data_IF_920328093985
#
_entry.id   IF_920328093985
#
_cell.length_a   1.000
_cell.length_b   1.000
_cell.length_c   1.000
_cell.angle_alpha   90.00
_cell.angle_beta   90.00
_cell.angle_gamma   90.00
#
_symmetry.space_group_name_H-M   'P 1'
#
loop_
_entity.id
_entity.type
_entity.pdbx_description
1 polymer ?
#
# COMPACT_ATOMS: atom_id res chain seq x y z
N UNK A 1 -12.51 7.57 -10.36
CA UNK A 1 -12.81 8.55 -8.99
C UNK A 1 -13.02 10.27 -10.14
N UNK A 2 -13.93 10.89 -9.53
CA UNK A 2 -14.34 12.37 -9.92
C UNK A 2 -13.48 12.91 -10.46
N UNK A 3 -12.28 13.02 -10.27
CA UNK A 3 -10.86 13.61 -10.31
C UNK A 3 -10.52 13.25 -12.34
N UNK A 4 -10.61 12.04 -12.32
CA UNK A 4 -10.23 11.08 -13.63
C UNK A 4 -11.01 11.69 -13.95
N UNK A 5 -12.38 11.82 -14.20
CA UNK A 5 -13.35 11.64 -15.65
C UNK A 5 -13.22 12.98 -15.65
N UNK A 6 -12.73 14.35 -14.92
CA UNK A 6 -13.16 15.87 -15.20
C UNK A 6 -11.49 15.89 -15.39
N UNK A 7 -10.67 15.48 -15.53
CA UNK A 7 -9.39 15.41 -16.67
C UNK A 7 -9.85 14.98 -17.72
N UNK A 8 -10.05 13.44 -18.02
CA UNK A 8 -10.33 13.67 -19.46
C UNK A 8 -11.04 14.27 -20.18
N UNK A 9 -12.31 15.31 -19.97
CA UNK A 9 -13.12 15.62 -20.54
C UNK A 9 -11.89 17.26 -20.88
N UNK A 10 -11.19 17.55 -19.92
CA UNK A 10 -10.24 18.66 -19.99
C UNK A 10 -9.43 18.85 -21.34
N UNK A 11 -8.18 17.07 -21.25
CA UNK A 11 -7.13 16.67 -21.96
C UNK A 11 -7.98 16.57 -23.67
N UNK A 12 -9.12 15.95 -23.36
CA UNK A 12 -9.98 16.27 -24.72
C UNK A 12 -9.80 17.10 -25.52
N UNK A 13 -10.20 18.52 -24.60
CA UNK A 13 -10.50 19.70 -24.72
C UNK A 13 -9.38 20.35 -25.43
N UNK A 14 -7.85 20.39 -24.40
CA UNK A 14 -7.00 20.87 -25.01
C UNK A 14 -6.34 20.50 -26.32
N UNK A 15 -6.26 18.84 -26.52
CA UNK A 15 -5.77 18.17 -27.04
C UNK A 15 -6.45 18.80 -28.44
N UNK A 16 -8.11 18.54 -28.49
CA UNK A 16 -8.29 18.93 -29.75
C UNK A 16 -7.94 20.24 -30.45
N UNK A 17 -8.05 21.28 -29.66
CA UNK A 17 -7.62 23.06 -29.81
C UNK A 17 -6.11 22.74 -30.23
N UNK A 18 -4.87 21.88 -29.25
CA UNK A 18 -3.34 22.11 -30.04
C UNK A 18 -3.48 21.07 -31.56
N UNK A 19 -4.56 20.40 -31.77
CA UNK A 19 -4.60 19.70 -33.32
C UNK A 19 -5.38 20.64 -34.34
N UNK A 20 -6.04 21.65 -33.72
CA UNK A 20 -6.23 22.12 -34.79
C UNK A 20 -5.91 24.00 -34.58
N UNK A 21 -5.00 24.30 -33.77
CA UNK A 21 -4.04 25.57 -33.60
C UNK A 21 -2.71 25.15 -34.43
N UNK A 22 -2.12 26.12 -34.54
CA UNK A 22 -0.46 26.00 -35.22
C UNK A 22 0.22 27.60 -34.65
N UNK A 23 1.62 27.42 -34.44
CA UNK A 23 2.74 28.14 -34.26
C UNK A 23 2.20 29.10 -33.10
N UNK A 24 2.31 30.47 -33.30
CA UNK A 24 2.39 30.94 -31.85
C UNK A 24 0.94 31.19 -31.62
N UNK A 25 -0.38 30.48 -31.51
CA UNK A 25 -1.29 30.00 -31.24
C UNK A 25 -1.49 28.85 -30.11
N UNK A 26 -0.57 28.06 -30.19
CA UNK A 26 -0.07 26.77 -29.53
C UNK A 26 0.57 27.28 -28.16
N UNK A 27 1.15 28.39 -27.84
CA UNK A 27 1.64 28.96 -26.85
C UNK A 27 0.66 29.32 -25.94
N UNK A 28 -0.69 29.97 -26.19
CA UNK A 28 -1.70 29.88 -25.17
C UNK A 28 -1.97 29.18 -25.05
N UNK A 29 -2.44 27.89 -25.63
CA UNK A 29 -3.05 26.68 -25.08
C UNK A 29 -2.33 25.87 -24.55
N UNK A 30 -0.74 25.70 -24.46
CA UNK A 30 -0.03 25.27 -22.92
C UNK A 30 0.21 26.02 -22.25
N UNK A 31 0.05 27.76 -21.85
CA UNK A 31 0.05 28.36 -21.17
C UNK A 31 -1.39 28.04 -20.42
N UNK A 32 -2.18 27.86 -21.28
CA UNK A 32 -3.61 27.52 -20.48
C UNK A 32 -3.85 26.56 -19.51
N UNK A 33 -3.25 25.35 -20.54
CA UNK A 33 -3.19 23.81 -19.81
C UNK A 33 -2.41 23.63 -19.08
N UNK A 34 -1.29 24.34 -19.06
CA UNK A 34 -0.39 23.90 -17.46
C UNK A 34 -0.85 25.06 -16.56
N UNK A 35 -1.53 26.02 -16.94
CA UNK A 35 -2.38 26.90 -15.75
C UNK A 35 -3.81 26.27 -14.84
N UNK A 36 -4.56 25.20 -15.86
CA UNK A 36 -5.74 24.92 -15.20
C UNK A 36 -5.52 24.06 -14.27
N UNK A 37 -6.40 24.36 -13.06
CA UNK A 37 -6.58 23.85 -11.89
C UNK A 37 -6.54 22.52 -11.67
N UNK A 38 -7.17 21.83 -12.75
CA UNK A 38 -7.88 20.27 -12.79
C UNK A 38 -7.10 19.71 -13.42
N UNK A 39 -6.33 20.08 -14.48
CA UNK A 39 -5.52 19.12 -15.24
C UNK A 39 -4.23 19.14 -15.18
N UNK A 40 -3.45 17.51 -14.40
CA UNK A 40 -2.63 17.37 -13.98
C UNK A 40 -1.84 15.84 -15.23
N UNK A 41 -2.50 15.55 -16.26
CA UNK A 41 -1.55 14.98 -17.63
C UNK A 41 -1.61 15.65 -18.34
N UNK A 42 -0.54 15.49 -19.49
CA UNK A 42 0.04 16.25 -20.38
C UNK A 42 0.54 15.19 -21.33
N UNK A 43 0.70 14.29 -21.38
CA UNK A 43 1.26 12.95 -22.12
C UNK A 43 0.23 13.25 -23.64
N UNK A 44 -0.70 13.15 -23.83
CA UNK A 44 -2.40 13.34 -25.22
C UNK A 44 -1.30 14.57 -25.66
N UNK A 45 -1.56 15.65 -24.37
CA UNK A 45 -1.42 17.29 -25.32
C UNK A 45 0.24 17.05 -26.38
N UNK A 46 0.59 16.52 -25.61
CA UNK A 46 2.37 16.45 -26.13
C UNK A 46 2.60 15.20 -26.97
N UNK A 47 1.78 14.54 -27.49
CA UNK A 47 1.92 13.86 -28.33
C UNK A 47 1.13 14.48 -29.60
N UNK A 48 0.65 15.04 -29.57
CA UNK A 48 0.22 16.56 -30.49
C UNK A 48 1.17 16.65 -31.92
N UNK A 49 1.17 16.43 -32.95
CA UNK A 49 1.53 16.21 -34.21
C UNK A 49 2.14 17.88 -34.33
N UNK A 50 1.19 18.41 -34.36
CA UNK A 50 1.50 20.00 -34.42
C UNK A 50 2.04 20.57 -32.89
N UNK A 51 2.70 20.12 -31.88
CA UNK A 51 3.02 20.53 -30.84
C UNK A 51 4.36 20.04 -30.99
N UNK A 52 4.22 18.73 -31.49
CA UNK A 52 6.01 18.25 -31.66
C UNK A 52 6.84 19.40 -32.60
N UNK A 53 5.77 19.98 -33.77
CA UNK A 53 6.26 20.65 -34.65
C UNK A 53 6.69 22.20 -34.54
N UNK A 54 6.51 22.44 -32.76
CA UNK A 54 7.34 23.55 -32.55
C UNK A 54 8.46 23.68 -32.08
N UNK A 55 9.37 22.06 -32.27
CA UNK A 55 10.71 21.94 -32.01
C UNK A 55 11.51 22.37 -32.70
N UNK A 56 12.41 22.98 -32.53
CA UNK A 56 13.03 24.13 -33.86
C UNK A 56 12.83 25.64 -33.99
N UNK A 57 11.56 25.47 -33.78
CA UNK A 57 10.84 27.42 -33.89
C UNK A 57 11.67 28.16 -32.38
N UNK A 58 10.64 29.55 -32.83
CA UNK A 58 10.92 30.38 -31.44
C UNK A 58 10.26 30.13 -30.19
N UNK A 59 9.00 29.15 -30.12
CA UNK A 59 8.17 28.81 -29.14
C UNK A 59 8.93 27.54 -28.76
N UNK A 60 9.96 26.82 -28.87
CA UNK A 60 10.72 25.42 -28.59
C UNK A 60 10.41 25.81 -26.95
N UNK A 61 10.85 26.87 -26.43
CA UNK A 61 10.88 27.22 -24.89
C UNK A 61 9.35 26.67 -24.40
N UNK A 62 8.13 26.82 -24.70
CA UNK A 62 6.98 26.25 -24.48
C UNK A 62 6.50 24.66 -24.54
N UNK A 63 7.27 24.42 -25.93
CA UNK A 63 7.42 22.69 -25.25
C UNK A 63 8.18 21.96 -24.37
N UNK A 64 8.88 22.38 -24.03
CA UNK A 64 10.41 22.46 -22.59
C UNK A 64 9.46 22.31 -21.52
N UNK A 65 8.56 23.64 -21.44
CA UNK A 65 7.87 23.74 -20.70
C UNK A 65 7.18 22.62 -20.49
N UNK A 66 5.60 21.95 -21.68
CA UNK A 66 4.98 21.05 -21.32
C UNK A 66 5.82 19.70 -21.06
N UNK A 67 7.10 19.67 -21.59
CA UNK A 67 7.42 18.62 -21.19
C UNK A 67 8.01 18.31 -19.50
N UNK A 68 8.25 19.39 -19.04
CA UNK A 68 9.11 19.88 -17.94
C UNK A 68 7.28 19.65 -16.65
N UNK A 69 5.66 19.66 -17.54
CA UNK A 69 5.37 19.60 -16.56
C UNK A 69 4.69 18.06 -17.15
N UNK A 70 5.06 17.16 -17.65
CA UNK A 70 4.43 16.10 -18.08
C UNK A 70 5.79 15.54 -17.21
N UNK A 71 6.85 15.65 -17.33
CA UNK A 71 8.20 14.65 -17.18
C UNK A 71 8.82 14.98 -15.68
N UNK A 72 8.96 16.52 -15.73
CA UNK A 72 10.02 17.32 -14.40
C UNK A 72 9.52 17.27 -13.28
N UNK A 73 10.33 17.95 -12.58
CA UNK A 73 9.78 18.75 -11.26
C UNK A 73 10.16 20.07 -10.57
N UNK A 74 9.65 20.89 -9.69
CA UNK A 74 10.16 22.35 -9.42
C UNK A 74 11.71 22.45 -9.34
N UNK A 75 12.34 21.61 -8.94
CA UNK A 75 13.67 21.62 -8.66
C UNK A 75 14.89 21.72 -10.48
N UNK A 76 13.84 21.07 -11.10
CA UNK A 76 14.40 20.77 -12.36
C UNK A 76 14.30 22.27 -13.44
N UNK A 77 12.77 23.30 -13.19
CA UNK A 77 12.79 24.16 -13.58
C UNK A 77 13.56 24.93 -12.75
N UNK A 78 13.71 25.44 -11.66
CA UNK A 78 15.24 25.95 -11.14
C UNK A 78 16.57 25.95 -11.52
N UNK A 79 16.71 24.40 -12.02
CA UNK A 79 18.08 24.42 -12.19
C UNK A 79 17.71 25.09 -13.76
N UNK A 80 17.01 25.32 -14.79
CA UNK A 80 16.49 25.53 -15.87
C UNK A 80 16.01 26.90 -16.31
N UNK A 81 16.03 27.82 -15.37
CA UNK A 81 15.96 28.93 -14.82
C UNK A 81 15.94 29.60 -16.32
N UNK A 82 17.25 29.38 -17.13
CA UNK A 82 17.93 30.61 -17.86
C UNK A 82 17.22 30.16 -19.46
N UNK A 83 16.95 28.59 -19.55
CA UNK A 83 16.66 28.41 -21.05
C UNK A 83 15.00 28.31 -20.83
N UNK A 84 14.36 28.52 -19.79
CA UNK A 84 12.40 28.24 -19.95
C UNK A 84 11.97 29.88 -19.49
N UNK A 85 10.64 29.93 -20.11
CA UNK A 85 10.17 31.35 -19.75
C UNK A 85 10.12 31.16 -18.32
N UNK A 86 9.64 32.71 -17.80
CA UNK A 86 9.37 32.94 -16.97
C UNK A 86 7.48 31.96 -16.67
N UNK A 87 7.42 31.33 -15.49
CA UNK A 87 5.94 30.54 -15.30
C UNK A 87 5.18 31.70 -14.27
N UNK A 88 3.90 31.77 -14.85
CA UNK A 88 2.94 32.35 -14.43
C UNK A 88 2.36 31.52 -12.66
N UNK A 89 2.28 32.46 -11.55
CA UNK A 89 1.68 31.84 -10.39
C UNK A 89 1.11 30.77 -10.27
N UNK A 90 -0.18 30.43 -11.28
CA UNK A 90 -0.35 28.86 -10.95
C UNK A 90 0.13 27.91 -12.20
N UNK A 91 0.92 28.35 -12.45
CA UNK A 91 2.10 27.62 -13.06
C UNK A 91 3.20 27.36 -12.25
N UNK A 92 3.46 27.83 -11.82
CA UNK A 92 4.09 27.37 -10.47
C UNK A 92 3.67 26.80 -9.46
N UNK A 93 2.03 27.04 -8.79
CA UNK A 93 1.95 26.22 -7.59
C UNK A 93 1.43 24.72 -8.54
N UNK A 94 1.17 24.84 -9.68
CA UNK A 94 0.74 23.55 -10.26
C UNK A 94 2.47 22.43 -10.37
N UNK A 95 3.41 22.85 -10.57
CA UNK A 95 4.73 22.56 -10.28
C UNK A 95 5.17 21.91 -9.48
N UNK A 96 4.65 22.39 -8.41
CA UNK A 96 4.70 22.27 -6.90
C UNK A 96 4.13 21.24 -7.00
N UNK A 97 2.57 20.71 -7.27
CA UNK A 97 2.10 19.94 -6.96
C UNK A 97 2.04 18.69 -7.46
N UNK A 98 2.81 18.66 -8.64
CA UNK A 98 3.44 17.74 -9.65
C UNK A 98 5.08 17.08 -9.02
N UNK A 99 5.12 18.13 -8.21
CA UNK A 99 6.78 17.69 -7.72
C UNK A 99 6.44 16.90 -6.39
N UNK A 100 5.19 16.71 -5.98
CA UNK A 100 4.62 16.18 -4.86
C UNK A 100 4.43 14.74 -5.06
N UNK A 101 3.52 14.97 -6.22
CA UNK A 101 3.07 13.40 -6.70
C UNK A 101 4.18 12.64 -7.00
N UNK A 102 5.46 13.25 -7.77
CA UNK A 102 6.70 12.43 -8.00
C UNK A 102 6.62 12.12 -6.99
N UNK A 103 7.71 12.74 -5.88
CA UNK A 103 7.86 12.35 -4.56
C UNK A 103 7.13 11.34 -4.17
N UNK A 104 5.37 11.18 -4.11
CA UNK A 104 4.79 10.34 -3.12
C UNK A 104 4.98 8.92 -4.05
N UNK A 105 5.28 8.86 -5.61
CA UNK A 105 5.03 7.75 -6.37
C UNK A 105 6.53 6.79 -5.98
N UNK A 106 7.65 7.56 -5.18
CA UNK A 106 8.82 6.66 -5.13
C UNK A 106 8.63 6.27 -3.40
N UNK A 107 8.28 6.96 -2.16
CA UNK A 107 8.27 7.31 -1.18
C UNK A 107 6.83 7.33 -0.30
N UNK A 108 6.35 6.31 0.56
CA UNK A 108 5.00 6.63 1.27
C UNK A 108 5.02 7.38 2.50
N UNK A 109 6.42 7.91 2.93
CA UNK A 109 6.53 8.24 4.29
C UNK A 109 7.61 9.58 3.54
N UNK A 110 7.04 10.68 3.09
CA UNK A 110 7.35 12.15 2.72
C UNK A 110 8.14 12.89 4.19
N UNK A 111 9.65 13.00 4.08
CA UNK A 111 9.88 13.99 5.14
C UNK A 111 9.79 14.83 4.78
N UNK A 112 9.41 16.06 5.89
CA UNK A 112 9.00 17.62 5.92
C UNK A 112 10.30 18.89 5.00
N UNK A 113 11.74 18.08 5.62
CA UNK A 113 12.72 18.61 4.58
C UNK A 113 13.10 18.46 3.73
N UNK A 114 12.84 17.42 3.14
CA UNK A 114 12.60 16.99 1.94
C UNK A 114 11.52 17.73 1.04
N UNK A 115 10.20 17.67 1.23
CA UNK A 115 9.11 18.49 0.97
C UNK A 115 9.47 19.96 0.79
N UNK A 116 10.25 20.44 1.59
CA UNK A 116 10.26 22.00 1.99
C UNK A 116 11.72 22.03 0.99
N UNK A 117 12.50 21.61 0.85
CA UNK A 117 13.76 21.91 -0.20
C UNK A 117 13.31 21.53 -1.83
N UNK A 118 12.40 20.51 -1.97
CA UNK A 118 11.88 20.36 -3.49
C UNK A 118 11.43 21.52 -3.31
N UNK A 119 10.39 21.85 -3.00
CA UNK A 119 9.54 23.24 -3.21
C UNK A 119 9.46 24.11 -2.76
N UNK A 120 11.09 25.03 -2.75
CA UNK A 120 11.17 25.83 -2.35
C UNK A 120 9.94 26.51 -0.73
N UNK A 121 10.25 25.75 -0.03
CA UNK A 121 9.08 26.58 1.00
C UNK A 121 9.95 26.22 2.22
N UNK A 122 10.00 27.32 2.95
CA UNK A 122 10.72 27.84 3.95
C UNK A 122 9.98 27.58 5.37
N UNK A 123 8.66 27.30 5.30
CA UNK A 123 7.83 27.48 6.55
C UNK A 123 6.98 25.88 6.88
N UNK A 124 7.17 25.26 8.09
CA UNK A 124 6.48 24.27 7.84
C UNK A 124 5.14 24.23 7.86
N UNK A 125 4.16 25.38 8.32
CA UNK A 125 3.10 26.16 8.27
C UNK A 125 2.93 26.48 6.88
N UNK A 126 3.72 26.85 5.79
CA UNK A 126 3.58 27.11 4.71
C UNK A 126 3.12 25.91 3.89
N UNK A 127 4.36 24.64 4.05
CA UNK A 127 3.92 23.45 3.54
C UNK A 127 2.68 23.08 3.75
N UNK A 128 2.15 22.69 5.25
CA UNK A 128 0.97 22.48 5.42
C UNK A 128 -0.10 22.91 5.39
N UNK A 129 -0.04 24.08 4.70
CA UNK A 129 -1.19 24.97 4.18
C UNK A 129 -1.18 24.29 2.55
N UNK A 130 -0.26 23.68 1.74
CA UNK A 130 0.12 23.83 0.95
C UNK A 130 -0.35 21.90 0.48
N UNK A 131 0.18 21.82 1.03
CA UNK A 131 -0.30 19.94 0.81
C UNK A 131 -1.80 19.94 1.24
N UNK A 132 -2.43 20.66 2.54
CA UNK A 132 -3.72 20.42 2.63
C UNK A 132 -4.60 21.15 0.95
N UNK A 133 -4.65 22.67 1.01
CA UNK A 133 -5.45 23.55 0.17
C UNK A 133 -5.04 23.25 -1.23
N UNK A 134 -3.85 22.90 -1.86
CA UNK A 134 -3.60 22.57 -2.64
C UNK A 134 -3.17 20.87 -3.79
N UNK A 135 -3.13 20.29 -2.48
CA UNK A 135 -3.12 18.39 -2.89
C UNK A 135 -3.93 17.80 -2.78
N UNK A 136 -4.70 18.57 -1.29
CA UNK A 136 -5.70 17.22 -0.88
C UNK A 136 -6.64 17.58 -1.53
N UNK A 137 -7.25 18.52 -1.20
CA UNK A 137 -8.02 19.86 -1.37
C UNK A 137 -8.87 19.03 -2.89
N UNK A 138 -7.49 19.26 -3.58
CA UNK A 138 -7.38 19.03 -5.23
C UNK A 138 -7.99 17.76 -5.20
N UNK A 139 -7.36 16.92 -4.47
CA UNK A 139 -7.84 15.66 -4.73
C UNK A 139 -6.32 14.31 -5.06
N UNK A 140 -5.45 15.17 -5.51
CA UNK A 140 -4.24 14.73 -5.85
C UNK A 140 -3.58 13.55 -5.08
N UNK A 141 -3.35 13.92 -3.99
CA UNK A 141 -3.23 13.10 -2.64
C UNK A 141 -4.00 13.06 -1.48
N UNK A 142 -3.96 11.62 -0.69
CA UNK A 142 -4.77 12.01 0.29
C UNK A 142 -3.77 11.02 1.48
N UNK A 143 -3.75 11.55 2.85
CA UNK A 143 -2.81 10.83 3.59
C UNK A 143 -2.48 11.70 4.76
N UNK A 144 -1.76 11.18 5.77
CA UNK A 144 -1.84 11.89 6.70
C UNK A 144 -0.48 12.59 7.60
N UNK A 145 -0.80 13.71 7.60
CA UNK A 145 0.36 14.95 8.16
C UNK A 145 0.84 14.44 9.81
N UNK A 146 1.33 13.71 9.99
CA UNK A 146 2.38 13.81 11.24
C UNK A 146 3.48 15.17 11.66
N UNK A 147 3.24 16.15 12.48
CA UNK A 147 3.71 17.39 13.31
C UNK A 147 4.86 16.61 14.05
N UNK A 148 4.79 15.79 14.81
CA UNK A 148 5.84 15.37 15.41
C UNK A 148 6.57 14.43 14.85
N UNK A 149 6.81 13.87 14.06
CA UNK A 149 7.64 12.81 13.05
C UNK A 149 7.83 13.84 11.72
N UNK A 150 7.34 14.71 11.59
CA UNK A 150 7.65 15.64 10.58
C UNK A 150 7.74 15.29 9.57
N UNK A 151 6.46 14.34 9.24
CA UNK A 151 6.23 13.52 7.62
C UNK A 151 5.11 13.90 7.20
N UNK A 152 4.84 13.33 6.24
CA UNK A 152 3.39 13.02 5.38
C UNK A 152 3.39 12.01 5.04
N UNK A 153 2.48 10.98 5.73
CA UNK A 153 2.25 9.43 5.38
C UNK A 153 1.31 9.25 4.20
N UNK A 154 1.25 9.17 2.92
CA UNK A 154 1.00 9.10 1.68
C UNK A 154 0.21 7.26 1.49
N UNK A 155 -1.49 8.13 1.54
CA UNK A 155 -1.65 7.05 1.49
C UNK A 155 -2.79 6.63 -0.11
N UNK A 156 -2.46 7.53 -0.80
CA UNK A 156 -3.18 7.44 -2.35
C UNK A 156 -2.33 9.03 -2.69
N UNK A 157 -1.90 8.54 -4.00
CA UNK A 157 -0.93 9.42 -4.85
C UNK A 157 -2.09 9.24 -6.05
N UNK A 158 -2.31 10.46 -6.97
CA UNK A 158 -2.93 10.39 -8.01
C UNK A 158 -1.41 9.95 -9.37
N UNK A 159 -2.01 9.10 -10.18
CA UNK A 159 -0.75 9.34 -11.36
C UNK A 159 -0.62 10.30 -11.87
N UNK A 160 0.28 10.39 -12.77
CA UNK A 160 1.35 11.76 -13.14
C UNK A 160 1.08 10.56 -14.97
N UNK A 161 2.15 11.60 -15.84
CA UNK A 161 2.52 11.79 -16.65
C UNK A 161 3.25 10.14 -16.74
N UNK A 162 3.35 9.13 -17.47
CA UNK A 162 4.22 7.93 -17.74
C UNK A 162 5.21 8.19 -18.60
N UNK A 163 6.75 8.63 -18.18
CA UNK A 163 7.67 8.62 -19.29
C UNK A 163 7.63 7.40 -20.08
N UNK A 164 8.49 7.94 -20.71
CA UNK A 164 9.11 6.95 -21.92
C UNK A 164 9.46 5.74 -21.40
N UNK A 165 9.28 4.28 -21.68
CA UNK A 165 9.98 3.08 -20.78
C UNK A 165 9.79 2.79 -19.66
N UNK A 166 8.94 3.29 -18.69
CA UNK A 166 8.30 3.10 -17.58
C UNK A 166 7.25 2.22 -17.36
N UNK A 167 6.60 1.69 -18.69
CA UNK A 167 5.65 0.29 -18.67
C UNK A 167 6.23 -1.20 -18.48
N UNK A 168 7.26 -0.97 -18.90
CA UNK A 168 8.47 -1.84 -19.03
C UNK A 168 8.63 -2.71 -17.15
N UNK A 169 8.97 -1.62 -16.29
CA UNK A 169 9.43 -1.71 -14.99
C UNK A 169 7.88 -1.52 -14.30
N UNK A 170 6.75 -1.42 -14.86
CA UNK A 170 5.64 -1.79 -13.99
C UNK A 170 4.75 -2.79 -14.21
N UNK A 171 5.32 -3.80 -15.47
CA UNK A 171 4.69 -4.96 -15.68
C UNK A 171 5.61 -5.70 -14.92
N UNK A 172 6.92 -5.38 -15.02
CA UNK A 172 7.94 -6.37 -14.01
C UNK A 172 7.55 -6.31 -12.31
N UNK A 173 6.97 -5.02 -12.02
CA UNK A 173 6.43 -5.01 -10.47
C UNK A 173 5.44 -5.74 -9.87
N UNK A 174 4.31 -5.82 -11.05
CA UNK A 174 3.07 -6.25 -11.12
C UNK A 174 4.12 -8.18 -11.39
N UNK A 175 4.32 -8.36 -12.18
CA UNK A 175 4.74 -9.65 -12.08
C UNK A 175 5.60 -10.68 -10.95
N UNK A 176 6.05 -9.51 -10.53
CA UNK A 176 6.57 -10.10 -8.88
C UNK A 176 5.72 -10.04 -8.45
N UNK A 177 4.83 -9.06 -8.16
CA UNK A 177 3.82 -9.60 -6.73
C UNK A 177 2.85 -10.33 -7.11
N UNK A 178 2.84 -10.84 -8.85
CA UNK A 178 1.60 -12.01 -8.97
C UNK A 178 2.88 -13.12 -8.34
N UNK A 179 4.00 -12.88 -8.64
CA UNK A 179 5.15 -14.63 -8.09
C UNK A 179 4.73 -14.64 -7.03
N UNK A 180 4.90 -13.67 -6.36
CA UNK A 180 4.98 -13.33 -4.58
C UNK A 180 3.42 -13.86 -3.79
N UNK A 181 2.27 -13.61 -3.87
CA UNK A 181 0.97 -14.19 -4.01
C UNK A 181 0.71 -15.66 -4.23
N UNK A 182 1.33 -16.00 -5.08
CA UNK A 182 1.08 -17.23 -5.72
C UNK A 182 2.00 -17.83 -4.75
N UNK A 183 3.62 -17.64 -4.27
CA UNK A 183 4.42 -18.51 -3.36
C UNK A 183 4.36 -18.01 -1.61
N UNK A 184 3.21 -16.98 -1.50
CA UNK A 184 2.43 -17.27 -0.57
C UNK A 184 1.37 -18.31 -0.30
N UNK A 185 0.48 -18.03 -1.54
CA UNK A 185 -0.70 -19.48 -1.10
C UNK A 185 -0.21 -20.45 -1.24
N UNK A 186 0.86 -21.02 -1.96
CA UNK A 186 1.45 -22.44 -1.94
C UNK A 186 1.74 -22.84 -0.62
N UNK A 187 2.35 -21.68 -0.18
CA UNK A 187 3.49 -21.54 1.44
C UNK A 187 1.60 -22.04 2.21
N UNK A 188 0.96 -21.16 2.49
CA UNK A 188 -0.53 -21.54 3.53
C UNK A 188 -0.52 -22.86 2.75
N UNK A 189 -0.84 -23.01 1.64
CA UNK A 189 -1.32 -24.60 1.47
C UNK A 189 -1.02 -25.97 1.62
N UNK A 190 0.59 -25.76 2.20
CA UNK A 190 1.33 -26.27 2.49
C UNK A 190 1.66 -26.55 4.32
N UNK A 191 1.35 -25.49 5.05
CA UNK A 191 0.70 -25.29 6.33
C UNK A 191 -0.28 -26.11 6.55
N UNK A 192 -1.51 -25.81 5.44
CA UNK A 192 -2.60 -26.58 5.99
C UNK A 192 -2.60 -28.08 5.62
N UNK A 193 -2.20 -28.40 4.84
CA UNK A 193 -1.56 -30.18 4.72
C UNK A 193 -0.77 -30.70 5.44
N UNK A 194 0.02 -29.94 6.56
CA UNK A 194 0.86 -30.27 7.50
C UNK A 194 0.15 -30.21 8.63
N UNK A 195 -0.76 -29.50 8.66
CA UNK A 195 -1.87 -29.01 9.90
C UNK A 195 -2.50 -30.54 9.97
N UNK A 196 -3.14 -30.87 8.61
CA UNK A 196 -4.23 -31.91 8.61
C UNK A 196 -3.27 -33.13 8.86
N UNK A 197 -2.37 -33.58 8.13
CA UNK A 197 -1.50 -34.61 8.11
C UNK A 197 -1.69 -34.97 9.63
N UNK A 198 -1.01 -33.80 10.85
CA UNK A 198 -0.41 -34.00 11.78
C UNK A 198 -1.12 -34.14 13.19
N UNK A 199 -2.68 -33.50 12.38
CA UNK A 199 -3.96 -33.70 13.44
C UNK A 199 -4.64 -35.09 12.87
N UNK A 200 -4.42 -35.99 11.97
CA UNK A 200 -4.76 -37.08 11.50
C UNK A 200 -3.74 -37.66 12.75
N UNK A 201 -2.26 -37.54 12.85
CA UNK A 201 -1.87 -38.47 13.18
C UNK A 201 -1.44 -38.37 14.87
N UNK A 202 -1.79 -37.44 15.45
CA UNK A 202 -2.65 -37.28 17.33
C UNK A 202 -3.74 -37.69 17.02
N UNK A 203 -5.19 -37.83 16.38
CA UNK A 203 -5.77 -38.45 16.56
C UNK A 203 -5.60 -39.58 16.55
N UNK A 204 -5.30 -40.27 15.61
CA UNK A 204 -5.06 -41.83 15.65
C UNK A 204 -4.08 -42.16 16.70
N UNK A 205 -2.64 -41.99 17.05
CA UNK A 205 -1.86 -41.60 18.56
C UNK A 205 -2.79 -41.85 19.83
N UNK A 206 -3.46 -40.90 19.67
CA UNK A 206 -4.98 -40.94 20.70
C UNK A 206 -5.43 -41.77 20.86
N UNK A 207 -6.09 -42.41 20.44
CA UNK A 207 -6.79 -43.72 19.68
C UNK A 207 -6.05 -44.87 19.92
N UNK A 208 -5.05 -44.90 19.81
CA UNK A 208 -3.99 -45.72 20.15
C UNK A 208 -4.23 -46.13 21.69
N UNK A 209 -3.43 -44.84 22.32
CA UNK A 209 -3.44 -44.51 23.85
C UNK A 209 -4.61 -45.00 24.30
N UNK A 210 -6.23 -43.99 24.19
CA UNK A 210 -7.43 -44.88 24.74
C UNK A 210 -7.00 -46.74 24.51
N UNK A 211 -7.50 -46.93 23.49
CA UNK A 211 -7.45 -48.29 22.93
C UNK A 211 -6.71 -49.46 24.28
N UNK A 212 -5.65 -48.96 24.44
CA UNK A 212 -4.58 -49.58 25.20
C UNK A 212 -5.09 -49.10 26.93
N UNK A 213 -5.38 -48.24 27.41
CA UNK A 213 -6.26 -47.79 28.28
C UNK A 213 -7.02 -48.57 28.83
N UNK A 214 -7.80 -48.65 27.67
CA UNK A 214 -9.21 -49.33 28.38
C UNK A 214 -8.35 -51.13 28.08
N UNK A 215 -6.97 -51.65 27.98
CA UNK A 215 -7.42 -52.92 27.73
C UNK A 215 -6.92 -53.12 29.17
N UNK A 216 -5.82 -52.35 29.54
CA UNK A 216 -5.33 -52.71 31.04
C UNK A 216 -6.36 -52.20 32.05
N UNK A 217 -7.12 -51.51 31.87
CA UNK A 217 -8.43 -51.19 32.67
C UNK A 217 -8.96 -52.94 32.90
N UNK A 218 -9.33 -53.52 31.51
CA UNK A 218 -10.09 -54.93 31.32
C UNK A 218 -9.23 -55.90 31.95
N UNK A 219 -8.00 -55.87 31.68
CA UNK A 219 -6.80 -57.18 32.37
C UNK A 219 -7.07 -56.56 33.80
N UNK A 220 -6.69 -55.80 34.44
CA UNK A 220 -6.79 -55.53 35.98
C UNK A 220 -7.96 -55.95 36.69
N UNK A 221 -9.45 -55.39 36.05
CA UNK A 221 -10.75 -56.44 36.65
C UNK A 221 -10.59 -57.51 35.93
N UNK A 222 -10.75 -58.49 35.75
CA UNK A 222 -10.19 -59.88 34.81
C UNK A 222 -8.92 -60.60 36.32
N UNK A 223 -7.90 -59.29 36.64
CA UNK A 223 -7.30 -60.43 37.70
C UNK A 223 -7.81 -60.14 38.90
N UNK A 224 -8.72 -59.34 39.10
CA UNK A 224 -9.70 -59.15 40.25
C UNK A 224 -10.29 -59.97 40.55
N UNK A 225 -11.03 -60.00 39.05
CA UNK A 225 -12.06 -61.25 39.32
C UNK A 225 -11.68 -62.79 39.55
N UNK A 226 -10.36 -62.47 39.16
CA UNK A 226 -9.94 -64.38 39.55
C UNK A 226 -9.40 -64.41 40.97
N UNK A 227 -8.94 -63.03 41.25
CA UNK A 227 -8.12 -63.07 42.94
C UNK A 227 -9.38 -63.16 43.51
N UNK A 228 -10.77 -62.25 43.33
CA UNK A 228 -11.65 -62.78 44.29
C UNK A 228 -12.64 -63.88 44.46
N UNK A 229 -12.04 -65.02 43.27
CA UNK A 229 -12.56 -66.60 43.21
C UNK A 229 -11.70 -67.27 44.18
N UNK A 230 -10.48 -67.01 44.65
CA UNK A 230 -9.53 -67.91 45.70
C UNK A 230 -10.01 -67.42 47.16
N UNK A 231 -11.05 -66.45 47.37
CA UNK A 231 -11.30 -65.75 48.67
C UNK A 231 -13.10 -66.17 49.32
N UNK A 232 -13.15 -67.69 48.91
CA UNK A 232 -14.47 -68.18 49.20
C UNK A 232 -13.82 -68.88 50.45
N UNK A 233 -13.20 -68.80 51.50
CA UNK A 233 -13.90 -69.01 52.64
C UNK A 233 -12.34 -68.41 54.13
N UNK A 234 -13.33 -67.06 54.67
CA UNK A 234 -13.24 -66.69 55.71
C UNK A 234 -13.73 -65.32 55.94
N UNK A 235 -14.19 -65.30 57.24
CA UNK A 235 -15.43 -64.79 57.76
C UNK A 235 -15.22 -62.70 58.33
N UNK A 236 -15.72 -62.60 58.64
CA UNK A 236 -15.93 -61.09 58.27
C UNK A 236 -15.24 -60.52 59.55
N UNK A 237 -14.29 -58.92 59.93
CA UNK A 237 -13.83 -58.47 60.54
C UNK A 237 -13.00 -56.87 59.48
N UNK A 238 -13.69 -56.30 60.03
CA UNK A 238 -13.28 -54.56 60.34
C UNK A 238 -13.42 -53.92 59.24
N UNK A 239 -14.47 -53.17 58.97
CA UNK A 239 -14.64 -51.52 58.02
C UNK A 239 -13.46 -50.45 59.12
N UNK A 240 -12.38 -49.90 58.55
CA UNK A 240 -11.75 -49.06 58.99
C UNK A 240 -11.83 -47.79 57.81
N UNK A 241 -13.10 -46.68 58.22
CA UNK A 241 -13.57 -45.91 57.54
C UNK A 241 -12.28 -44.54 57.35
N UNK A 242 -11.38 -44.57 55.99
CA UNK A 242 -10.09 -43.42 56.39
C UNK A 242 -10.58 -42.58 55.14
N UNK A 243 -11.26 -41.41 55.75
CA UNK A 243 -11.54 -40.34 55.16
C UNK A 243 -10.31 -39.44 54.15
N UNK A 244 -10.15 -39.61 52.74
CA UNK A 244 -9.45 -38.74 52.68
C UNK A 244 -9.64 -37.40 51.73
N UNK A 245 -9.56 -36.61 52.45
CA UNK A 245 -10.27 -35.04 52.30
C UNK A 245 -9.09 -34.40 51.41
N UNK A 246 -9.60 -33.88 50.15
CA UNK A 246 -8.76 -32.66 49.38
C UNK A 246 -7.58 -33.18 48.39
N UNK A 247 -7.67 -32.44 47.13
CA UNK A 247 -7.83 -30.62 46.95
C UNK A 247 -7.79 -31.03 45.47
N UNK A 248 -8.82 -29.81 44.83
CA UNK A 248 -9.59 -29.84 43.78
C UNK A 248 -8.83 -28.15 43.53
N UNK A 249 -7.61 -28.47 42.29
CA UNK A 249 -6.85 -27.64 41.75
C UNK A 249 -7.86 -26.52 41.05
N UNK A 250 -8.24 -25.44 41.48
CA UNK A 250 -9.10 -24.45 40.73
C UNK A 250 -7.90 -23.42 40.09
N UNK A 251 -7.41 -23.64 39.04
CA UNK A 251 -6.81 -22.64 37.76
C UNK A 251 -7.35 -21.42 37.79
N UNK A 252 -6.92 -20.32 38.57
CA UNK A 252 -7.11 -19.05 38.54
C UNK A 252 -6.55 -18.67 37.09
N UNK A 253 -7.31 -17.66 36.45
CA UNK A 253 -6.95 -16.82 35.36
C UNK A 253 -6.59 -15.21 36.05
N UNK A 254 -5.51 -14.50 35.71
CA UNK A 254 -5.34 -13.66 36.20
C UNK A 254 -5.79 -12.55 35.14
N UNK A 255 -6.64 -10.85 35.92
CA UNK A 255 -7.33 -9.99 34.86
C UNK A 255 -6.40 -9.45 34.08
N UNK A 256 -7.04 -8.73 33.19
CA UNK A 256 -6.07 -8.02 32.22
C UNK A 256 -5.98 -6.53 33.16
N UNK A 257 -5.04 -5.73 32.70
CA UNK A 257 -5.23 -4.06 33.14
C UNK A 257 -4.15 -3.74 31.68
#
# INVERSE_FOLDING_TARGET
MDIEQKQEELIEYFAKQAENLRGGSLTNVIVQATSHCSLFAFSEILSVPNVAELQGTEYSMFLDVLRLFAHGTWSDYKSNAGSLPTLVPDQVHKLKQLTVLTLAETDKILSYDQLMRELDVTNVRELEDFLINECMYAGIVRGKLDQLRRCFEVQFAAGRDLRPGQLAGMIQTLASWLSTSDNLLMSIQEKIKWADTMGEMHKKHRKELEDKVEEVKKSLKADLELRGHDEIYSEPGGVMEYEEDRIRTKRRRPPLS
#
